data_IF_711095572758
#
_entry.id   IF_711095572758
#
_cell.length_a   1.000
_cell.length_b   1.000
_cell.length_c   1.000
_cell.angle_alpha   90.00
_cell.angle_beta   90.00
_cell.angle_gamma   90.00
#
_symmetry.space_group_name_H-M   'P 1'
#
loop_
_entity.id
_entity.type
_entity.pdbx_description
1 polymer ?
#
# COMPACT_ATOMS: atom_id res chain seq x y z
N UNK A 1 -16.57 2.71 69.59
CA UNK A 1 -16.06 3.35 68.59
C UNK A 1 -15.45 2.90 67.12
N UNK A 2 -14.73 1.92 67.29
CA UNK A 2 -14.32 1.81 66.08
C UNK A 2 -14.71 0.71 65.29
N UNK A 3 -15.81 0.13 65.50
CA UNK A 3 -17.24 -0.24 64.31
C UNK A 3 -17.65 0.20 63.37
N UNK A 4 -18.00 1.73 64.02
CA UNK A 4 -18.69 2.21 63.47
C UNK A 4 -17.41 2.97 61.64
N UNK A 5 -16.25 3.34 62.45
CA UNK A 5 -15.30 3.72 61.38
C UNK A 5 -15.06 3.11 60.06
N UNK A 6 -15.60 1.30 61.00
CA UNK A 6 -15.08 0.04 59.89
C UNK A 6 -16.24 -0.18 58.61
N UNK A 7 -17.60 0.37 58.87
CA UNK A 7 -18.78 0.75 58.60
C UNK A 7 -18.32 1.78 57.28
N UNK A 8 -18.13 2.65 57.88
CA UNK A 8 -18.12 3.87 56.90
C UNK A 8 -17.10 3.60 56.07
N UNK A 9 -15.85 3.18 56.41
CA UNK A 9 -15.10 3.16 55.01
C UNK A 9 -15.23 2.01 54.20
N UNK A 10 -16.01 0.77 54.76
CA UNK A 10 -16.48 0.03 53.40
C UNK A 10 -17.80 0.38 52.54
N UNK A 11 -18.50 1.32 53.24
CA UNK A 11 -19.54 2.21 52.71
C UNK A 11 -19.06 3.34 51.86
N UNK A 12 -17.95 3.99 51.66
CA UNK A 12 -17.05 4.82 51.14
C UNK A 12 -16.23 4.04 50.08
N UNK A 13 -15.81 2.93 50.35
CA UNK A 13 -15.26 2.04 49.69
C UNK A 13 -16.01 2.01 47.73
N UNK A 14 -17.39 0.62 49.09
CA UNK A 14 -18.11 0.27 47.37
C UNK A 14 -18.87 1.66 46.52
N UNK A 15 -18.81 2.86 47.08
CA UNK A 15 -19.16 4.41 46.40
C UNK A 15 -18.08 4.65 45.79
N UNK A 16 -16.98 4.17 45.63
CA UNK A 16 -15.76 4.60 45.13
C UNK A 16 -15.99 3.50 43.72
N UNK A 17 -15.73 2.70 44.15
CA UNK A 17 -16.08 1.29 42.70
C UNK A 17 -17.42 1.47 42.50
N UNK A 18 -17.83 1.68 42.67
CA UNK A 18 -19.59 1.87 42.06
C UNK A 18 -19.12 3.50 40.92
N UNK A 19 -18.84 4.12 41.39
CA UNK A 19 -18.76 5.02 40.71
C UNK A 19 -17.43 5.36 39.71
N UNK A 20 -16.22 4.18 39.64
CA UNK A 20 -15.85 4.24 38.91
C UNK A 20 -15.95 2.96 37.52
N UNK A 21 -17.46 2.19 38.46
CA UNK A 21 -17.76 1.41 37.11
C UNK A 21 -18.45 2.16 36.06
N UNK A 22 -19.41 3.33 36.93
CA UNK A 22 -20.33 4.11 36.31
C UNK A 22 -19.48 5.33 35.40
N UNK A 23 -18.13 5.32 35.47
CA UNK A 23 -17.12 6.37 34.28
C UNK A 23 -16.61 5.02 33.37
N UNK A 24 -16.49 4.20 33.92
CA UNK A 24 -16.24 3.13 32.74
C UNK A 24 -16.82 2.31 32.00
N UNK A 25 -18.50 2.21 32.08
CA UNK A 25 -19.55 1.97 31.48
C UNK A 25 -19.92 3.46 30.44
N UNK A 26 -20.05 4.50 30.98
CA UNK A 26 -20.01 5.98 30.57
C UNK A 26 -18.78 6.10 29.11
N UNK A 27 -17.72 5.71 29.21
CA UNK A 27 -16.46 5.43 28.51
C UNK A 27 -16.45 5.00 27.45
N UNK A 28 -17.25 3.67 27.67
CA UNK A 28 -17.29 2.44 26.70
C UNK A 28 -18.30 2.53 25.76
N UNK A 29 -19.52 3.38 26.16
CA UNK A 29 -20.78 3.59 25.22
C UNK A 29 -20.81 4.69 23.98
N UNK A 30 -19.69 5.18 24.47
CA UNK A 30 -19.57 6.04 23.01
C UNK A 30 -17.71 5.60 21.62
N UNK A 31 -18.46 4.94 21.68
CA UNK A 31 -18.09 4.17 20.59
C UNK A 31 -19.14 3.57 18.94
N UNK A 32 -19.99 4.88 18.29
CA UNK A 32 -19.79 4.56 17.04
C UNK A 32 -21.44 4.17 16.40
N UNK A 33 -22.60 3.89 17.42
CA UNK A 33 -23.87 3.66 17.42
C UNK A 33 -23.97 4.64 16.27
N UNK A 34 -24.03 5.23 15.13
CA UNK A 34 -24.60 6.43 14.00
C UNK A 34 -23.16 6.73 13.60
N UNK A 35 -22.24 6.60 13.85
CA UNK A 35 -21.11 7.38 13.06
C UNK A 35 -20.91 7.09 12.20
N UNK A 36 -20.81 7.50 10.99
CA UNK A 36 -20.65 6.91 9.85
C UNK A 36 -19.15 7.08 9.33
N UNK A 37 -19.28 6.33 8.41
CA UNK A 37 -17.52 5.60 8.23
C UNK A 37 -17.31 6.85 6.94
N UNK A 38 -18.41 7.66 6.67
CA UNK A 38 -17.54 8.84 5.87
C UNK A 38 -16.09 9.44 6.85
N UNK A 39 -15.50 9.82 6.18
CA UNK A 39 -14.24 10.62 7.17
C UNK A 39 -15.01 12.12 6.97
N UNK A 40 -14.67 13.39 7.87
CA UNK A 40 -15.59 14.78 7.43
C UNK A 40 -14.89 15.36 6.24
N UNK A 41 -15.73 15.67 5.33
CA UNK A 41 -15.58 15.79 4.13
C UNK A 41 -15.32 17.61 4.58
N UNK A 42 -15.06 18.35 5.76
CA UNK A 42 -15.27 19.50 6.11
C UNK A 42 -13.46 19.90 6.15
N UNK A 43 -13.21 20.56 4.47
CA UNK A 43 -11.50 21.01 4.73
C UNK A 43 -11.28 22.13 5.32
N UNK A 44 -10.80 22.49 6.29
CA UNK A 44 -10.80 23.47 7.07
C UNK A 44 -9.10 24.35 6.68
N UNK A 45 -8.23 24.07 5.76
CA UNK A 45 -7.24 24.74 4.88
C UNK A 45 -7.56 24.77 3.78
N UNK A 46 -6.84 25.49 3.32
CA UNK A 46 -7.24 26.10 1.80
C UNK A 46 -6.69 25.28 1.10
N UNK A 47 -6.10 24.86 -0.41
CA UNK A 47 -5.56 23.89 -0.92
C UNK A 47 -4.20 24.25 -1.27
N UNK A 48 -3.97 25.73 -1.43
CA UNK A 48 -2.38 26.19 -1.70
C UNK A 48 -1.60 25.92 -0.40
N UNK A 49 -1.96 25.92 0.70
CA UNK A 49 -1.74 25.37 1.95
C UNK A 49 -1.71 23.63 2.22
N UNK A 50 -2.03 23.06 2.07
CA UNK A 50 -2.55 21.46 1.53
C UNK A 50 -1.35 21.61 0.61
N UNK A 51 -1.36 22.04 -0.81
CA UNK A 51 -0.46 21.61 -1.70
C UNK A 51 1.30 21.50 -1.39
N UNK A 52 1.41 23.24 -0.66
CA UNK A 52 2.34 23.31 -0.02
C UNK A 52 3.01 22.10 1.33
N UNK A 53 2.18 22.04 2.02
CA UNK A 53 2.58 21.24 3.41
C UNK A 53 3.43 19.98 2.86
N UNK A 54 2.40 19.15 2.00
CA UNK A 54 2.50 18.16 1.43
C UNK A 54 3.55 18.13 0.38
N UNK A 55 3.81 18.76 -0.70
CA UNK A 55 5.42 18.98 -0.84
C UNK A 55 6.44 18.69 -0.38
N UNK A 56 6.28 19.41 0.91
CA UNK A 56 7.24 19.45 1.90
C UNK A 56 7.59 18.27 2.64
N UNK A 57 6.68 17.35 3.00
CA UNK A 57 6.50 16.13 3.67
C UNK A 57 7.03 15.22 2.55
N UNK A 58 6.86 15.17 1.20
CA UNK A 58 6.84 14.51 0.01
C UNK A 58 8.27 13.90 0.61
N UNK A 59 9.90 14.11 0.41
CA UNK A 59 10.86 13.43 0.61
C UNK A 59 10.75 12.65 1.59
N UNK A 60 10.49 12.81 3.22
CA UNK A 60 10.72 11.91 4.08
C UNK A 60 9.46 10.85 4.11
N UNK A 61 8.02 11.30 3.34
CA UNK A 61 7.07 9.93 3.07
C UNK A 61 7.74 9.05 2.45
N UNK A 62 8.56 9.52 1.26
CA UNK A 62 9.27 8.85 0.20
C UNK A 62 10.50 7.90 0.74
N UNK A 63 11.20 8.22 1.35
CA UNK A 63 12.24 7.82 2.09
C UNK A 63 11.38 7.05 3.23
N UNK A 64 10.79 7.16 3.91
CA UNK A 64 9.81 6.01 4.88
C UNK A 64 9.48 4.71 4.00
N UNK A 65 8.78 5.08 3.04
CA UNK A 65 8.27 3.71 2.12
C UNK A 65 9.19 2.82 1.38
N UNK A 66 10.18 3.69 0.78
CA UNK A 66 11.42 2.83 -0.08
C UNK A 66 12.43 1.95 1.14
N UNK A 67 12.88 2.86 2.67
CA UNK A 67 12.87 2.16 3.74
C UNK A 67 12.20 0.80 4.45
N UNK A 68 11.15 0.99 4.00
CA UNK A 68 10.49 -0.15 3.93
C UNK A 68 10.43 -1.59 3.02
N UNK A 69 10.10 -1.05 1.67
CA UNK A 69 10.54 -2.03 0.96
C UNK A 69 11.82 -2.18 0.68
N UNK A 70 13.23 -1.81 1.04
CA UNK A 70 14.01 -2.30 0.98
C UNK A 70 14.11 -3.14 2.24
N UNK A 71 13.53 -3.06 3.31
CA UNK A 71 13.32 -3.62 4.29
C UNK A 71 13.33 -5.52 3.86
N UNK A 72 11.75 -5.28 3.07
CA UNK A 72 11.50 -6.51 3.06
C UNK A 72 11.28 -7.21 1.39
N UNK A 73 12.08 -6.48 0.85
CA UNK A 73 12.74 -6.84 -0.90
C UNK A 73 13.73 -6.50 -1.06
N UNK A 74 14.42 -7.27 -1.75
CA UNK A 74 15.58 -7.42 -3.06
C UNK A 74 15.15 -6.44 -4.40
N UNK A 75 15.30 -5.24 -4.59
CA UNK A 75 14.88 -4.39 -5.49
C UNK A 75 15.88 -4.37 -6.69
N UNK A 76 16.94 -5.00 -6.68
CA UNK A 76 18.17 -4.94 -7.49
C UNK A 76 17.61 -5.86 -9.13
N UNK A 77 18.19 -4.89 -10.03
CA UNK A 77 18.26 -5.46 -11.20
C UNK A 77 18.96 -6.88 -11.12
N UNK A 78 18.10 -8.28 -11.51
CA UNK A 78 18.65 -9.32 -11.81
C UNK A 78 17.10 -10.17 -13.09
N UNK A 79 17.76 -9.78 -13.82
CA UNK A 79 17.29 -10.23 -15.21
C UNK A 79 17.65 -11.80 -15.55
N UNK A 80 16.64 -12.54 -15.63
CA UNK A 80 16.57 -13.99 -15.74
C UNK A 80 17.40 -14.02 -17.39
N UNK A 81 17.85 -15.14 -17.15
CA UNK A 81 19.06 -15.34 -18.38
C UNK A 81 17.47 -15.90 -20.16
N UNK A 82 17.74 -15.36 -20.71
CA UNK A 82 16.56 -15.85 -21.98
C UNK A 82 15.38 -15.64 -22.18
N UNK A 83 14.90 -15.16 -20.97
CA UNK A 83 13.42 -14.83 -20.62
C UNK A 83 13.18 -13.44 -20.62
N UNK A 84 12.27 -12.84 -21.82
CA UNK A 84 11.55 -11.45 -21.46
C UNK A 84 10.39 -11.80 -21.75
N UNK A 85 9.84 -10.58 -21.79
CA UNK A 85 8.27 -10.44 -21.67
C UNK A 85 8.20 -10.11 -23.77
N UNK A 86 7.10 -9.90 -23.68
CA UNK A 86 6.63 -10.13 -25.42
C UNK A 86 7.10 -9.20 -26.35
N UNK A 87 7.82 -7.75 -25.82
CA UNK A 87 8.93 -6.78 -26.56
C UNK A 87 9.82 -6.73 -26.16
N UNK A 88 10.52 -8.02 -25.15
CA UNK A 88 12.08 -8.00 -25.12
C UNK A 88 12.21 -7.08 -23.63
N UNK A 89 11.39 -6.72 -23.09
CA UNK A 89 11.61 -6.39 -21.25
C UNK A 89 12.27 -7.96 -20.71
N UNK A 90 13.29 -7.38 -19.91
CA UNK A 90 13.32 -8.53 -19.40
C UNK A 90 12.68 -9.40 -17.97
N UNK A 91 12.27 -10.36 -18.00
CA UNK A 91 11.58 -10.75 -16.62
C UNK A 91 12.44 -10.87 -15.50
N UNK A 92 12.53 -10.37 -14.04
CA UNK A 92 13.25 -10.30 -13.06
C UNK A 92 13.01 -12.02 -12.58
N UNK A 93 14.41 -12.26 -12.42
CA UNK A 93 14.41 -13.94 -11.60
C UNK A 93 14.82 -13.69 -10.44
N UNK A 94 13.86 -15.18 -9.81
CA UNK A 94 14.29 -15.09 -8.15
C UNK A 94 13.23 -14.63 -7.43
N UNK A 95 13.42 -14.88 -5.96
CA UNK A 95 12.30 -14.40 -5.37
C UNK A 95 12.82 -13.10 -4.42
N UNK A 96 11.76 -12.51 -4.64
CA UNK A 96 12.31 -11.03 -3.83
C UNK A 96 12.32 -10.44 -2.17
N UNK A 97 11.58 -11.71 -1.89
CA UNK A 97 11.06 -11.34 -0.18
C UNK A 97 12.43 -11.61 0.50
N UNK A 98 13.08 -10.43 1.29
CA UNK A 98 13.99 -11.00 2.43
C UNK A 98 13.67 -11.31 3.54
N UNK A 99 13.97 -12.60 3.69
CA UNK A 99 14.34 -13.54 4.74
C UNK A 99 14.94 -12.84 6.01
N UNK A 100 14.31 -13.29 7.30
CA UNK A 100 15.08 -13.26 8.50
C UNK A 100 16.55 -13.39 8.03
N UNK A 101 17.26 -13.17 9.01
CA UNK A 101 18.62 -13.26 9.17
C UNK A 101 19.13 -14.61 9.43
N UNK A 102 19.97 -15.60 8.39
CA UNK A 102 20.12 -17.17 8.53
C UNK A 102 18.40 -17.87 8.49
N UNK A 103 17.46 -17.82 7.88
CA UNK A 103 16.73 -18.08 7.71
C UNK A 103 16.12 -18.48 6.17
N UNK A 104 16.29 -19.49 5.56
CA UNK A 104 15.96 -20.15 4.27
C UNK A 104 14.67 -20.51 4.08
N UNK A 105 14.34 -20.70 2.46
CA UNK A 105 13.14 -21.23 2.16
C UNK A 105 12.53 -22.53 2.51
N UNK A 106 13.53 -23.68 2.91
CA UNK A 106 13.77 -24.77 3.30
C UNK A 106 13.95 -25.01 4.62
N UNK A 107 14.16 -23.94 5.02
CA UNK A 107 13.78 -23.96 6.65
C UNK A 107 12.62 -23.86 7.06
N UNK A 108 11.45 -22.88 6.45
CA UNK A 108 10.69 -22.44 6.28
C UNK A 108 9.65 -23.50 6.64
N UNK A 109 9.59 -24.34 4.88
CA UNK A 109 9.40 -24.76 4.82
C UNK A 109 9.08 -26.87 5.64
N UNK A 110 10.28 -26.10 6.84
CA UNK A 110 10.25 -27.52 7.23
C UNK A 110 9.52 -27.48 8.83
N UNK A 111 9.24 -26.01 8.98
CA UNK A 111 8.71 -26.00 9.82
C UNK A 111 7.07 -26.04 10.27
N UNK A 112 6.51 -26.14 11.21
CA UNK A 112 5.10 -26.32 11.02
C UNK A 112 4.48 -24.56 11.45
N UNK A 113 3.46 -24.31 11.27
CA UNK A 113 2.60 -23.29 11.05
C UNK A 113 2.52 -22.25 12.62
N UNK A 114 2.42 -23.38 13.51
CA UNK A 114 2.42 -22.75 14.90
C UNK A 114 4.04 -22.12 15.37
N UNK A 115 5.07 -22.93 14.95
CA UNK A 115 6.33 -22.92 15.04
C UNK A 115 6.90 -21.54 14.03
N UNK A 116 6.32 -21.17 12.98
CA UNK A 116 5.84 -19.78 12.32
C UNK A 116 5.59 -18.91 13.08
N UNK A 117 5.02 -19.41 13.67
CA UNK A 117 4.06 -17.92 14.32
C UNK A 117 5.02 -17.60 15.80
N UNK A 118 5.10 -18.80 16.67
CA UNK A 118 5.75 -18.64 17.62
C UNK A 118 7.02 -18.00 17.78
N UNK A 119 7.73 -18.36 16.90
CA UNK A 119 9.38 -17.62 15.98
C UNK A 119 9.06 -16.16 16.00
N UNK A 120 7.82 -15.74 15.30
CA UNK A 120 7.89 -14.52 15.02
C UNK A 120 8.62 -14.63 13.32
N UNK A 121 8.91 -15.87 12.43
CA UNK A 121 9.37 -15.92 11.45
C UNK A 121 8.38 -15.80 9.59
N UNK A 122 7.20 -15.49 10.08
CA UNK A 122 6.48 -15.18 8.54
C UNK A 122 7.33 -14.19 7.95
N UNK A 123 7.50 -14.00 6.74
CA UNK A 123 8.16 -13.51 5.93
C UNK A 123 7.35 -11.99 5.90
N UNK A 124 8.09 -10.53 5.96
CA UNK A 124 7.55 -9.38 6.45
C UNK A 124 7.02 -8.93 4.77
N UNK A 125 7.98 -9.91 3.92
CA UNK A 125 7.08 -9.47 2.46
C UNK A 125 5.90 -10.00 2.04
N UNK A 126 5.45 -11.26 2.52
CA UNK A 126 4.36 -11.52 2.51
C UNK A 126 2.96 -10.71 3.42
N UNK A 127 3.76 -9.67 4.28
CA UNK A 127 2.51 -9.00 4.98
C UNK A 127 1.87 -7.69 3.85
N UNK A 128 0.83 -7.16 4.05
CA UNK A 128 -0.02 -6.29 3.36
C UNK A 128 1.41 -5.13 3.38
N UNK A 129 1.06 -4.49 2.01
CA UNK A 129 1.70 -3.66 1.29
C UNK A 129 1.61 -2.18 1.61
N UNK A 130 1.54 -1.40 2.75
CA UNK A 130 1.00 -0.21 2.97
C UNK A 130 0.72 1.04 1.65
N UNK A 131 0.27 1.41 1.53
CA UNK A 131 0.51 2.80 0.58
C UNK A 131 1.24 3.88 1.24
N UNK A 132 2.19 4.25 1.06
CA UNK A 132 2.66 4.98 1.01
C UNK A 132 2.23 6.55 1.71
N UNK A 133 1.35 6.50 1.03
CA UNK A 133 1.01 8.07 1.74
C UNK A 133 -0.69 7.65 2.16
N UNK A 134 -0.78 6.71 3.20
CA UNK A 134 -2.01 6.14 3.48
C UNK A 134 -3.29 6.81 3.75
N UNK A 135 -2.97 8.17 4.76
CA UNK A 135 -4.32 8.96 4.75
C UNK A 135 -4.89 9.45 3.52
N UNK A 136 -3.81 9.74 2.58
CA UNK A 136 -4.32 10.25 0.86
C UNK A 136 -4.68 9.77 0.22
N UNK A 137 -4.45 8.07 0.22
CA UNK A 137 -4.22 7.06 -0.75
C UNK A 137 -4.02 7.39 -2.28
N UNK A 138 -4.69 7.20 -3.33
CA UNK A 138 -4.99 7.61 -4.67
C UNK A 138 -4.27 6.47 -5.25
N UNK A 139 -4.00 6.76 -7.15
CA UNK A 139 -3.15 6.25 -7.66
C UNK A 139 -1.67 6.62 -8.15
N UNK A 140 -0.43 5.91 -8.01
CA UNK A 140 0.55 6.65 -8.34
C UNK A 140 0.88 5.94 -9.93
N UNK A 141 1.41 6.39 -10.75
CA UNK A 141 1.82 6.17 -11.62
C UNK A 141 3.15 6.38 -12.33
N UNK A 142 4.24 5.15 -12.64
CA UNK A 142 5.49 5.09 -13.41
C UNK A 142 5.71 6.28 -14.07
N UNK A 143 7.01 7.18 -14.21
CA UNK A 143 7.42 8.27 -15.26
C UNK A 143 7.07 7.86 -16.79
N UNK A 144 7.57 6.97 -16.98
CA UNK A 144 7.41 6.42 -18.35
C UNK A 144 5.55 6.11 -18.64
N UNK A 145 4.52 6.13 -18.10
CA UNK A 145 3.11 6.05 -18.40
C UNK A 145 2.49 7.51 -18.31
N UNK A 146 3.31 8.66 -16.80
CA UNK A 146 3.02 10.03 -17.23
C UNK A 146 3.33 10.87 -18.21
N UNK A 147 4.93 10.26 -18.78
CA UNK A 147 5.55 10.63 -20.13
C UNK A 147 4.47 10.33 -21.10
N UNK A 148 3.92 9.37 -21.32
CA UNK A 148 3.20 8.81 -22.59
C UNK A 148 1.72 9.44 -22.70
N UNK A 149 1.10 9.43 -21.16
CA UNK A 149 -0.06 9.83 -21.08
C UNK A 149 -0.32 11.56 -21.29
N UNK A 150 0.88 12.34 -21.13
CA UNK A 150 1.52 13.92 -21.69
C UNK A 150 1.19 14.44 -22.73
N UNK A 151 2.27 13.38 -23.41
CA UNK A 151 2.41 13.74 -24.82
C UNK A 151 1.22 12.75 -25.42
N UNK A 152 0.12 11.87 -25.44
CA UNK A 152 -0.54 11.41 -26.06
C UNK A 152 -2.31 13.06 -25.71
N UNK A 153 -2.27 12.76 -24.81
CA UNK A 153 -3.36 14.07 -24.14
C UNK A 153 -3.27 15.08 -23.46
N UNK A 154 -2.02 15.44 -23.38
CA UNK A 154 -1.53 16.73 -23.04
C UNK A 154 -1.76 16.69 -21.06
N UNK A 155 -2.51 15.75 -20.41
CA UNK A 155 -2.95 15.63 -19.22
C UNK A 155 -1.39 15.08 -18.37
N UNK A 156 -1.39 16.00 -17.16
CA UNK A 156 -0.04 15.69 -16.43
C UNK A 156 -0.70 14.97 -15.01
N UNK A 157 -0.26 13.79 -14.96
CA UNK A 157 -0.58 12.87 -13.88
C UNK A 157 0.03 12.78 -12.79
N UNK A 158 1.30 13.95 -12.96
CA UNK A 158 2.13 14.30 -11.64
C UNK A 158 1.24 13.85 -10.53
N UNK A 159 1.71 13.41 -9.46
CA UNK A 159 1.05 13.88 -8.49
C UNK A 159 1.94 14.86 -7.51
N UNK A 160 1.45 15.81 -6.64
CA UNK A 160 2.72 16.99 -5.61
C UNK A 160 3.01 16.33 -4.53
N UNK A 161 2.69 15.40 -3.69
CA UNK A 161 2.51 14.64 -2.34
C UNK A 161 3.52 13.41 -2.79
N UNK A 162 3.78 12.51 -3.59
CA UNK A 162 4.33 11.66 -4.03
C UNK A 162 4.28 11.41 -5.64
N UNK A 163 5.79 10.44 -5.73
CA UNK A 163 6.21 9.68 -6.85
C UNK A 163 5.93 8.24 -6.71
N UNK A 164 5.80 7.34 -7.97
CA UNK A 164 6.12 6.26 -8.12
C UNK A 164 7.02 5.02 -7.06
N UNK A 165 7.09 4.22 -6.78
CA UNK A 165 8.33 4.06 -5.42
C UNK A 165 9.10 2.77 -5.79
N UNK A 166 8.73 1.95 -7.14
CA UNK A 166 8.84 0.70 -7.48
C UNK A 166 9.85 1.18 -8.38
N UNK A 167 11.32 0.06 -8.84
CA UNK A 167 11.90 0.50 -9.77
C UNK A 167 11.04 -0.40 -11.58
N UNK A 168 11.63 0.59 -12.08
CA UNK A 168 11.23 0.07 -13.66
C UNK A 168 11.43 -1.30 -14.37
N UNK A 169 12.62 -1.90 -13.51
CA UNK A 169 13.10 -3.47 -14.12
C UNK A 169 11.89 -4.16 -13.33
N UNK A 170 11.19 -3.85 -12.38
CA UNK A 170 10.02 -5.01 -11.80
C UNK A 170 8.72 -4.60 -12.34
N UNK A 171 8.65 -3.60 -13.07
CA UNK A 171 7.47 -3.26 -13.37
C UNK A 171 7.16 -3.96 -15.11
N UNK A 172 6.20 -4.38 -15.10
CA UNK A 172 5.59 -5.04 -16.45
C UNK A 172 6.17 -4.20 -17.75
N UNK A 173 6.62 -4.57 -18.90
CA UNK A 173 6.17 -3.73 -20.45
C UNK A 173 5.13 -2.85 -20.34
N UNK A 174 5.74 -1.80 -21.17
CA UNK A 174 5.07 -0.70 -21.41
C UNK A 174 5.55 0.17 -22.61
N UNK A 175 4.12 0.07 -23.43
CA UNK A 175 2.48 -0.09 -23.11
C UNK A 175 2.08 -1.34 -23.27
N UNK A 176 1.09 -1.63 -22.33
CA UNK A 176 1.07 -2.99 -21.89
C UNK A 176 0.29 -3.52 -23.17
N UNK A 177 1.33 -4.80 -23.82
CA UNK A 177 0.78 -5.51 -25.05
C UNK A 177 -1.09 -6.16 -24.86
N UNK A 178 -1.73 -6.04 -25.81
CA UNK A 178 -3.44 -6.72 -26.04
C UNK A 178 -3.19 -7.66 -26.43
N UNK A 179 -3.58 -9.30 -26.30
CA UNK A 179 -3.64 -10.10 -26.73
C UNK A 179 -5.33 -10.54 -26.91
N UNK A 180 -5.93 -11.24 -27.90
CA UNK A 180 -7.20 -11.51 -28.42
C UNK A 180 -7.19 -13.07 -27.97
N UNK A 181 -7.43 -13.64 -26.87
CA UNK A 181 -7.78 -15.31 -26.70
C UNK A 181 -8.79 -16.09 -27.63
N UNK A 182 -9.47 -15.12 -28.68
CA UNK A 182 -10.07 -15.44 -29.90
C UNK A 182 -9.49 -15.38 -30.95
N UNK A 183 -8.44 -14.78 -31.41
CA UNK A 183 -7.86 -14.77 -32.55
C UNK A 183 -6.01 -14.26 -31.92
N UNK A 184 -5.64 -15.63 -31.61
CA UNK A 184 -4.24 -15.66 -31.41
C UNK A 184 -3.07 -15.03 -32.61
N UNK A 185 -3.39 -14.98 -33.83
CA UNK A 185 -2.74 -15.07 -35.05
C UNK A 185 -2.28 -13.94 -35.40
N UNK A 186 -3.23 -12.49 -34.60
CA UNK A 186 -3.24 -11.35 -34.55
C UNK A 186 -2.08 -10.91 -33.79
N UNK A 187 -1.42 -11.45 -32.43
CA UNK A 187 -0.53 -10.84 -31.78
C UNK A 187 -0.67 -9.83 -31.52
N UNK A 188 -0.25 -8.42 -30.87
CA UNK A 188 -0.11 -7.48 -29.78
C UNK A 188 -0.73 -6.46 -30.65
N UNK A 189 -2.43 -6.92 -30.67
CA UNK A 189 -3.37 -6.34 -30.94
C UNK A 189 -3.77 -4.51 -30.52
N UNK A 190 -2.44 -3.81 -29.87
CA UNK A 190 -1.67 -2.72 -29.40
C UNK A 190 -1.10 -2.06 -30.34
N UNK A 191 -0.50 -2.93 -31.10
CA UNK A 191 0.14 -2.41 -32.33
C UNK A 191 1.97 -1.51 -31.22
N UNK A 192 1.99 -2.10 -29.90
CA UNK A 192 2.75 -1.69 -29.03
C UNK A 192 2.76 -0.05 -28.53
N UNK A 193 0.79 0.28 -28.93
CA UNK A 193 0.84 2.07 -28.63
C UNK A 193 0.00 1.79 -27.06
N UNK A 194 0.23 2.81 -26.24
CA UNK A 194 -0.58 3.13 -25.38
C UNK A 194 -1.99 3.52 -25.50
N UNK A 195 -3.22 2.63 -25.56
CA UNK A 195 -4.87 2.87 -25.74
C UNK A 195 -5.19 4.08 -25.32
N UNK A 196 -5.61 4.78 -26.27
CA UNK A 196 -6.03 6.04 -25.18
C UNK A 196 -7.44 6.82 -26.39
N UNK A 197 -8.46 7.44 -25.84
CA UNK A 197 -9.45 7.66 -26.15
C UNK A 197 -8.54 8.48 -28.10
N UNK A 198 -7.44 8.69 -28.09
CA UNK A 198 -7.07 9.82 -29.20
C UNK A 198 -6.46 8.61 -30.27
N UNK A 199 -6.47 7.15 -29.96
CA UNK A 199 -5.86 6.44 -30.89
C UNK A 199 -6.66 5.13 -30.89
N UNK A 200 -7.58 4.95 -29.97
CA UNK A 200 -8.73 3.94 -30.01
C UNK A 200 -9.35 3.61 -30.93
N UNK A 201 -9.86 4.20 -31.84
CA UNK A 201 -10.68 4.02 -33.01
C UNK A 201 -9.80 3.38 -34.25
N UNK A 202 -8.22 4.65 -34.18
CA UNK A 202 -7.13 3.99 -35.29
C UNK A 202 -6.95 2.53 -35.46
N UNK A 203 -6.68 2.25 -33.86
CA UNK A 203 -6.07 0.39 -33.38
C UNK A 203 -7.12 -0.33 -33.58
N UNK A 204 -8.59 -0.27 -33.58
CA UNK A 204 -9.53 -0.88 -33.44
C UNK A 204 -10.95 -1.03 -34.46
N UNK A 205 -10.94 -0.33 -35.03
CA UNK A 205 -11.97 0.01 -36.76
C UNK A 205 -11.50 -0.75 -37.61
N UNK A 206 -12.49 -2.07 -37.52
CA UNK A 206 -11.77 -3.15 -38.07
C UNK A 206 -11.71 -3.36 -39.55
#
# INVERSE_FOLDING_TARGET
MRQRIRKYRIVGLAMLVMMLIVMGAVYAEDSGKGATSYAPVDIKEDFASIMARMKAAKPAVEKKHKDLLNLRYDLSNRPAKGVAMSRGKAVQEGVRIKLSRGMTWEKLAAMSPEEIREKDLFPAGLFPLPFPNHPEGGMLFPKFLIDEIKKQEGRDLTRFDLDFDLPDHVLPEFPAPIYLTTRPDLGDVSKGKLVTIMNYYELFNG
#
